data_IF_848123424734
#
_entry.id   IF_848123424734
#
_cell.length_a   1.000
_cell.length_b   1.000
_cell.length_c   1.000
_cell.angle_alpha   90.00
_cell.angle_beta   90.00
_cell.angle_gamma   90.00
#
_symmetry.space_group_name_H-M   'P 1'
#
loop_
_entity.id
_entity.type
_entity.pdbx_description
1 polymer ?
#
# COMPACT_ATOMS: atom_id res chain seq x y z
N UNK A 1 31.22 7.57 -21.37
CA UNK A 1 30.00 6.46 -20.53
C UNK A 1 28.20 6.71 -21.59
N UNK A 2 28.44 6.65 -23.07
CA UNK A 2 29.15 5.69 -24.07
C UNK A 2 28.65 4.30 -23.31
N UNK A 3 27.78 3.87 -24.49
CA UNK A 3 27.29 2.22 -24.65
C UNK A 3 26.78 1.13 -24.20
N UNK A 4 25.32 1.84 -23.66
CA UNK A 4 24.03 0.68 -23.59
C UNK A 4 22.88 1.66 -24.65
N UNK A 5 21.82 0.41 -25.35
CA UNK A 5 20.93 1.09 -25.68
C UNK A 5 20.69 1.60 -27.00
N UNK A 6 22.17 0.52 -28.02
CA UNK A 6 21.60 1.15 -29.47
C UNK A 6 21.48 -0.42 -29.67
N UNK A 7 20.78 -1.28 -29.49
CA UNK A 7 20.42 -2.40 -30.12
C UNK A 7 19.37 -2.20 -30.93
N UNK A 8 19.55 -1.87 -32.20
CA UNK A 8 18.52 -1.71 -32.93
C UNK A 8 17.67 -2.82 -33.26
N UNK A 9 16.44 -3.23 -33.80
CA UNK A 9 15.77 -4.09 -34.09
C UNK A 9 15.37 -4.77 -35.43
N UNK A 10 16.99 -5.49 -35.70
CA UNK A 10 16.49 -5.76 -37.57
C UNK A 10 17.16 -7.27 -37.12
N UNK A 11 16.69 -8.10 -37.43
CA UNK A 11 16.89 -9.56 -37.98
C UNK A 11 17.23 -10.76 -36.89
N UNK A 12 15.64 -11.11 -36.49
CA UNK A 12 15.59 -12.41 -36.81
C UNK A 12 14.12 -12.72 -37.52
N UNK A 13 14.22 -12.40 -38.53
CA UNK A 13 12.86 -13.05 -39.61
C UNK A 13 12.63 -14.42 -39.59
N UNK A 14 12.60 -15.31 -38.78
CA UNK A 14 12.29 -16.66 -38.50
C UNK A 14 11.11 -16.95 -38.90
N UNK A 15 10.95 -17.35 -40.20
CA UNK A 15 9.72 -18.12 -40.95
C UNK A 15 8.87 -19.31 -40.13
N UNK A 16 7.24 -18.84 -40.15
CA UNK A 16 6.48 -19.56 -39.97
C UNK A 16 6.40 -20.94 -40.54
N UNK A 17 6.52 -21.68 -39.56
CA UNK A 17 5.56 -23.16 -39.83
C UNK A 17 4.52 -23.48 -39.01
N UNK A 18 3.40 -24.00 -39.44
CA UNK A 18 2.14 -24.19 -39.11
C UNK A 18 2.24 -25.36 -38.18
N UNK A 19 2.03 -25.59 -37.02
CA UNK A 19 1.54 -26.11 -36.16
C UNK A 19 0.31 -26.13 -35.25
N UNK A 20 -1.03 -26.89 -35.07
CA UNK A 20 -1.81 -26.93 -34.58
C UNK A 20 -1.62 -26.96 -32.84
N UNK A 21 -2.45 -26.16 -32.08
CA UNK A 21 -2.96 -26.41 -30.95
C UNK A 21 -1.70 -26.05 -29.82
N UNK A 22 -2.13 -25.02 -28.82
CA UNK A 22 -2.50 -24.81 -28.00
C UNK A 22 -3.09 -23.74 -27.32
N UNK A 23 -4.28 -23.23 -26.86
CA UNK A 23 -4.58 -22.35 -26.29
C UNK A 23 -3.54 -22.00 -25.26
N UNK A 24 -2.64 -21.19 -25.39
CA UNK A 24 -1.91 -20.05 -24.21
C UNK A 24 -3.31 -19.63 -23.23
N UNK A 25 -3.55 -20.70 -22.39
CA UNK A 25 -4.37 -20.05 -21.27
C UNK A 25 -3.04 -18.97 -20.83
N UNK A 26 -3.81 -17.64 -20.68
CA UNK A 26 -2.88 -16.71 -20.02
C UNK A 26 -3.63 -16.88 -18.17
N UNK A 27 -2.65 -17.58 -17.94
CA UNK A 27 -3.07 -17.25 -16.55
C UNK A 27 -2.72 -15.95 -15.64
N UNK A 28 -3.43 -15.14 -15.40
CA UNK A 28 -4.01 -13.75 -15.23
C UNK A 28 -3.42 -14.25 -13.86
N UNK A 29 -1.74 -14.10 -12.81
CA UNK A 29 -1.61 -14.27 -12.02
C UNK A 29 -2.39 -13.29 -11.38
N UNK A 30 -3.75 -13.48 -10.47
CA UNK A 30 -4.00 -12.73 -9.80
C UNK A 30 -2.86 -12.15 -8.46
N UNK A 31 -2.67 -11.38 -9.10
CA UNK A 31 -1.22 -10.01 -8.15
C UNK A 31 -2.16 -9.34 -6.95
N UNK A 32 -3.35 -9.73 -6.30
CA UNK A 32 -3.27 -10.28 -4.74
C UNK A 32 -2.62 -11.14 -4.24
N UNK A 33 -1.19 -11.03 -4.09
CA UNK A 33 -0.09 -11.51 -3.65
C UNK A 33 -0.78 -10.64 -2.39
N UNK A 34 -1.30 -11.04 -1.57
CA UNK A 34 -2.03 -10.64 0.00
C UNK A 34 -0.63 -9.75 0.96
N UNK A 35 -0.22 -8.79 0.37
CA UNK A 35 1.04 -8.06 0.74
C UNK A 35 0.96 -8.89 2.16
N UNK A 36 1.63 -9.60 2.65
CA UNK A 36 1.99 -9.51 4.00
C UNK A 36 2.64 -7.71 4.42
N UNK A 37 2.19 -6.90 4.93
CA UNK A 37 2.29 -5.77 5.24
C UNK A 37 3.68 -6.05 6.05
N UNK A 38 4.55 -5.50 6.07
CA UNK A 38 5.44 -5.29 6.79
C UNK A 38 4.52 -4.70 8.01
N UNK A 39 4.41 -5.81 9.07
CA UNK A 39 3.50 -5.10 9.93
C UNK A 39 4.29 -3.91 10.96
N UNK A 40 4.25 -2.56 10.56
CA UNK A 40 5.01 -1.69 11.34
C UNK A 40 5.09 -1.69 13.20
N UNK A 41 5.72 -1.65 13.97
CA UNK A 41 5.44 -1.30 15.03
C UNK A 41 4.46 -0.27 15.37
N UNK A 42 3.28 -0.22 16.09
CA UNK A 42 2.08 0.47 16.02
C UNK A 42 2.48 1.77 16.46
N UNK A 43 3.96 2.00 17.27
CA UNK A 43 4.33 3.48 17.89
C UNK A 43 4.53 4.11 16.38
N UNK A 44 5.52 3.04 15.23
CA UNK A 44 5.94 3.63 13.93
C UNK A 44 4.66 4.65 13.06
N UNK A 45 3.56 3.42 13.44
CA UNK A 45 2.23 4.36 12.34
C UNK A 45 1.77 5.46 12.77
N UNK A 46 1.70 5.06 14.62
CA UNK A 46 1.27 6.55 15.07
C UNK A 46 1.97 8.26 14.53
N UNK A 47 3.19 7.69 14.84
CA UNK A 47 4.34 8.86 14.69
C UNK A 47 4.14 9.03 13.06
N UNK A 48 4.09 8.39 12.22
CA UNK A 48 4.04 8.26 10.82
C UNK A 48 2.41 9.56 10.33
N UNK A 49 1.80 9.31 10.93
CA UNK A 49 0.60 8.94 10.15
C UNK A 49 -0.39 9.81 11.68
N UNK A 50 -0.25 9.98 12.95
CA UNK A 50 -0.86 10.68 13.64
C UNK A 50 -0.49 11.96 13.97
N UNK A 51 0.73 11.57 14.88
CA UNK A 51 1.70 12.60 15.58
C UNK A 51 1.82 14.04 15.13
N UNK A 52 1.78 14.19 13.59
CA UNK A 52 2.10 15.10 13.17
C UNK A 52 0.96 16.24 13.88
N UNK A 53 -0.42 15.97 13.93
CA UNK A 53 -1.71 16.78 14.62
C UNK A 53 -1.66 16.74 15.92
N UNK A 54 -1.41 15.59 16.29
CA UNK A 54 -1.99 15.05 18.02
C UNK A 54 -0.79 14.74 18.58
N UNK A 55 0.39 15.30 18.16
CA UNK A 55 1.76 15.51 18.87
C UNK A 55 2.28 14.02 19.13
N UNK A 56 3.37 14.34 19.72
CA UNK A 56 4.23 12.63 19.91
C UNK A 56 3.66 11.49 21.24
N UNK A 57 3.04 12.44 22.14
CA UNK A 57 2.49 12.19 23.30
C UNK A 57 1.13 12.04 23.45
N UNK A 58 0.38 12.02 21.51
CA UNK A 58 -1.09 12.36 21.66
C UNK A 58 -1.65 13.06 22.20
N UNK A 59 -1.35 13.95 23.09
CA UNK A 59 -2.19 14.68 23.49
C UNK A 59 -3.45 15.64 22.99
N UNK A 60 -2.46 16.08 21.52
CA UNK A 60 -3.52 17.02 20.63
C UNK A 60 -3.15 18.29 20.80
N UNK A 61 -3.89 19.45 21.02
CA UNK A 61 -4.13 21.03 20.79
C UNK A 61 -5.83 21.46 21.44
N UNK A 62 -5.89 21.36 22.61
CA UNK A 62 -7.22 21.87 23.29
C UNK A 62 -7.78 22.62 22.46
N UNK A 63 -8.94 22.61 21.74
CA UNK A 63 -9.92 23.39 21.08
C UNK A 63 -9.35 22.76 19.65
N UNK A 64 -8.82 22.60 19.03
CA UNK A 64 -7.78 22.64 17.76
C UNK A 64 -8.44 20.64 17.26
N UNK A 65 -7.49 20.20 18.34
CA UNK A 65 -6.78 18.73 18.06
C UNK A 65 -6.89 17.89 19.20
N UNK A 66 -8.51 16.84 18.30
CA UNK A 66 -8.58 15.99 19.92
C UNK A 66 -7.41 15.39 20.99
N UNK A 67 -7.33 15.18 21.60
CA UNK A 67 -6.63 13.86 22.34
C UNK A 67 -6.73 12.78 22.46
N UNK A 68 -5.89 12.19 21.94
CA UNK A 68 -5.48 10.38 21.91
C UNK A 68 -5.54 10.04 22.65
N UNK A 69 -5.62 10.19 23.64
CA UNK A 69 -4.75 9.24 24.71
C UNK A 69 -6.38 9.13 25.50
N UNK A 70 -7.52 8.89 25.14
CA UNK A 70 -8.48 8.86 25.46
C UNK A 70 -9.84 7.87 24.27
N UNK A 71 -8.98 7.62 23.52
CA UNK A 71 -9.55 6.68 22.07
C UNK A 71 -9.81 5.58 22.73
N UNK A 72 -9.05 4.78 24.22
CA UNK A 72 -9.13 3.46 24.58
C UNK A 72 -10.97 2.81 24.27
N UNK A 73 -11.81 4.02 24.77
CA UNK A 73 -13.11 3.79 24.90
C UNK A 73 -14.10 3.64 22.96
N UNK A 74 -13.21 4.76 22.33
CA UNK A 74 -13.30 4.50 21.17
C UNK A 74 -13.28 2.97 20.33
N UNK A 75 -11.81 2.92 20.98
CA UNK A 75 -11.24 1.77 20.34
C UNK A 75 -12.14 0.01 20.94
N UNK A 76 -13.42 0.48 21.66
CA UNK A 76 -13.88 -1.06 22.38
C UNK A 76 -14.46 -1.78 21.46
N UNK A 77 -15.15 -0.76 20.54
CA UNK A 77 -15.94 -1.45 19.73
C UNK A 77 -15.31 -1.78 17.97
N UNK A 78 -15.95 -2.40 17.51
CA UNK A 78 -15.63 -2.74 16.04
C UNK A 78 -16.04 -1.56 15.07
N UNK A 79 -16.72 -0.89 15.22
CA UNK A 79 -17.43 -0.01 14.19
C UNK A 79 -16.29 1.37 15.14
N UNK A 80 -16.02 1.55 16.65
CA UNK A 80 -15.34 2.32 16.20
C UNK A 80 -13.94 2.45 16.06
N UNK A 81 -13.02 1.21 15.59
CA UNK A 81 -12.32 0.41 15.24
C UNK A 81 -11.87 1.18 13.77
N UNK A 82 -13.44 1.07 12.85
CA UNK A 82 -13.21 1.43 11.16
C UNK A 82 -13.63 2.68 11.64
N UNK A 83 -14.16 3.29 12.35
CA UNK A 83 -14.15 4.81 12.64
C UNK A 83 -13.01 5.24 12.48
N UNK A 84 -11.94 5.21 13.29
CA UNK A 84 -10.47 5.83 13.36
C UNK A 84 -9.72 5.23 12.24
N UNK A 85 -10.13 4.13 11.66
CA UNK A 85 -9.09 3.46 10.33
C UNK A 85 -9.50 4.60 9.25
N UNK A 86 -10.52 5.56 9.21
CA UNK A 86 -10.91 6.34 8.34
C UNK A 86 -10.74 8.04 8.48
N UNK A 87 -9.84 8.22 9.32
CA UNK A 87 -10.34 10.04 10.01
C UNK A 87 -10.69 10.36 8.90
N UNK A 88 -11.70 10.86 8.93
CA UNK A 88 -12.39 11.90 7.77
C UNK A 88 -11.31 13.46 7.23
N UNK A 89 -11.50 13.67 6.38
CA UNK A 89 -10.97 14.73 5.87
C UNK A 89 -9.22 15.38 5.90
N UNK A 90 -8.56 14.37 6.10
CA UNK A 90 -6.87 14.98 5.69
C UNK A 90 -6.51 13.77 4.41
#
# INVERSE_FOLDING_TARGET
MRAWRLLGPTSVLALALLGPGVEAASTETDSRASGAATERAPEQDFRLHCAGCHRLDGSGVPGEVPDLRALGAVLGSAAGRRYVARVPGV
#
